data_IF_942401441544
#
_entry.id   IF_942401441544
#
_cell.length_a   1.000
_cell.length_b   1.000
_cell.length_c   1.000
_cell.angle_alpha   90.00
_cell.angle_beta   90.00
_cell.angle_gamma   90.00
#
_symmetry.space_group_name_H-M   'P 1'
#
loop_
_entity.id
_entity.type
_entity.pdbx_description
1 polymer ?
#
# COMPACT_ATOMS: atom_id res chain seq x y z
N UNK A 1 -8.23 19.88 -7.08
CA UNK A 1 -8.62 18.23 -7.49
C UNK A 1 -7.97 17.22 -7.06
N UNK A 2 -8.57 16.00 -7.49
CA UNK A 2 -8.30 14.74 -6.51
C UNK A 2 -6.87 13.98 -7.12
N UNK A 3 -6.30 12.77 -6.53
CA UNK A 3 -5.32 12.36 -6.60
C UNK A 3 -6.09 10.92 -7.14
N UNK A 4 -5.43 10.63 -8.11
CA UNK A 4 -5.85 8.72 -9.07
C UNK A 4 -4.79 7.94 -8.64
N UNK A 5 -4.68 6.63 -8.44
CA UNK A 5 -3.53 5.82 -8.21
C UNK A 5 -3.91 4.73 -9.31
N UNK A 6 -2.89 4.68 -9.86
CA UNK A 6 -2.85 3.54 -10.88
C UNK A 6 -1.58 2.41 -10.56
N UNK A 7 -2.26 1.30 -10.59
CA UNK A 7 -1.97 -0.17 -10.49
C UNK A 7 -0.69 -0.45 -11.27
N UNK A 8 0.49 -0.55 -10.97
CA UNK A 8 1.54 -0.86 -12.24
C UNK A 8 1.96 -2.31 -11.82
N UNK A 9 1.52 -2.89 -10.82
CA UNK A 9 2.43 -4.62 -10.68
C UNK A 9 2.05 -4.83 -9.18
N UNK A 10 1.76 -6.23 -9.33
CA UNK A 10 1.97 -6.89 -8.14
C UNK A 10 2.50 -8.07 -8.40
N UNK A 11 3.46 -8.60 -6.94
CA UNK A 11 4.60 -9.52 -7.08
C UNK A 11 3.72 -10.12 -5.56
N UNK A 12 3.02 -11.65 -5.76
CA UNK A 12 3.03 -12.40 -4.29
C UNK A 12 4.19 -13.82 -3.65
N UNK A 13 4.42 -13.34 -2.95
CA UNK A 13 5.74 -14.60 -2.32
C UNK A 13 4.86 -15.10 -1.37
N UNK A 14 4.80 -16.65 -1.44
CA UNK A 14 4.19 -17.13 -0.27
C UNK A 14 4.84 -17.86 -0.01
N UNK A 15 5.33 -18.95 1.11
CA UNK A 15 6.29 -19.80 1.45
C UNK A 15 5.07 -21.10 1.69
N UNK A 16 3.35 -20.84 2.13
CA UNK A 16 2.74 -21.86 2.08
C UNK A 16 1.55 -21.47 1.78
N UNK A 17 0.74 -22.65 1.51
CA UNK A 17 -0.67 -22.21 0.84
C UNK A 17 -1.67 -21.16 1.55
N UNK A 18 -2.62 -20.60 0.54
CA UNK A 18 -3.58 -20.06 0.66
C UNK A 18 -3.37 -18.45 1.74
N UNK A 19 -3.14 -17.79 0.92
CA UNK A 19 -3.54 -16.30 1.02
C UNK A 19 -4.79 -16.45 -0.02
N UNK A 20 -6.71 -16.18 0.61
CA UNK A 20 -7.28 -16.15 -0.10
C UNK A 20 -7.15 -14.77 -0.76
N UNK A 21 -7.49 -15.06 -2.25
CA UNK A 21 -6.53 -13.97 -3.84
C UNK A 21 -7.91 -13.14 -3.41
N UNK A 22 -8.95 -13.32 -3.13
CA UNK A 22 -10.33 -12.24 -2.68
C UNK A 22 -9.41 -11.13 -1.49
N UNK A 23 -9.13 -11.61 -0.45
CA UNK A 23 -8.67 -10.86 0.78
C UNK A 23 -7.51 -10.26 0.64
N UNK A 24 -6.54 -10.61 -0.60
CA UNK A 24 -5.55 -9.72 -1.09
C UNK A 24 -5.73 -8.80 -1.61
N UNK A 25 -7.05 -8.68 -2.68
CA UNK A 25 -7.42 -7.63 -3.99
C UNK A 25 -8.08 -6.44 -2.54
N UNK A 26 -8.88 -7.01 -1.78
CA UNK A 26 -9.55 -6.59 -0.91
C UNK A 26 -8.47 -5.34 0.30
N UNK A 27 -7.27 -6.16 0.10
CA UNK A 27 -6.40 -5.17 0.76
C UNK A 27 -6.26 -3.67 -0.14
N UNK A 28 -5.61 -4.42 -1.29
CA UNK A 28 -5.04 -3.55 -2.61
C UNK A 28 -5.87 -2.33 -2.34
N UNK A 29 -7.46 -2.74 -2.53
CA UNK A 29 -8.25 -1.89 -2.99
C UNK A 29 -8.59 -0.87 -1.60
N UNK A 30 -8.56 -1.51 -0.97
CA UNK A 30 -8.45 -0.37 0.68
C UNK A 30 -7.49 0.43 0.96
N UNK A 31 -6.28 0.41 0.26
CA UNK A 31 -5.02 1.19 -0.21
C UNK A 31 -5.23 2.50 -1.13
N UNK A 32 -5.88 2.16 -2.14
CA UNK A 32 -6.27 2.64 -3.27
C UNK A 32 -7.19 3.98 -2.63
N UNK A 33 -8.12 3.20 -2.21
CA UNK A 33 -8.94 3.88 -1.90
C UNK A 33 -9.06 5.17 -0.67
N UNK A 34 -8.59 4.99 0.25
CA UNK A 34 -7.44 5.45 1.03
C UNK A 34 -6.32 6.20 0.43
N UNK A 35 -5.78 5.88 0.00
CA UNK A 35 -4.67 6.88 -1.19
C UNK A 35 -5.74 8.43 -1.89
N UNK A 36 -6.45 7.94 -2.68
CA UNK A 36 -7.32 8.43 -3.42
C UNK A 36 -8.09 9.53 -2.97
N UNK A 37 -8.97 9.37 -1.33
CA UNK A 37 -9.59 9.94 -0.65
C UNK A 37 -8.83 10.87 0.10
N UNK A 38 -7.83 10.49 0.75
CA UNK A 38 -7.04 11.33 1.44
C UNK A 38 -6.11 12.79 0.93
N UNK A 39 -5.28 11.95 -0.23
CA UNK A 39 -4.51 12.74 -1.26
C UNK A 39 -5.29 13.85 -2.15
N UNK A 40 -4.39 14.89 -2.02
CA UNK A 40 -5.45 16.10 -3.01
C UNK A 40 -4.07 16.39 -3.62
N UNK A 41 -4.33 17.62 -4.45
CA UNK A 41 -3.45 18.54 -5.89
C UNK A 41 -2.59 19.34 -4.51
N UNK A 42 -2.18 19.29 -3.51
CA UNK A 42 -1.16 19.71 -2.88
C UNK A 42 0.43 18.73 -2.93
N UNK A 43 -0.35 17.37 -2.42
CA UNK A 43 0.33 16.08 -2.93
C UNK A 43 1.25 16.02 -4.05
N UNK A 44 2.78 15.95 -3.98
CA UNK A 44 3.39 15.48 -5.15
C UNK A 44 2.87 14.53 -5.98
N UNK A 45 2.74 14.02 -7.43
CA UNK A 45 3.43 13.09 -8.16
C UNK A 45 4.43 11.78 -7.59
N UNK A 46 4.29 10.29 -7.25
CA UNK A 46 5.16 10.27 -6.81
C UNK A 46 4.73 8.36 -7.64
N UNK A 47 6.02 7.46 -7.69
CA UNK A 47 5.71 6.15 -7.53
C UNK A 47 5.80 5.05 -6.32
N UNK A 48 5.02 4.78 -5.53
CA UNK A 48 5.41 4.16 -4.75
C UNK A 48 4.90 2.41 -4.75
N UNK A 49 6.68 2.26 -4.41
CA UNK A 49 6.52 0.55 -4.17
C UNK A 49 6.46 0.10 -2.99
N UNK A 50 5.70 -0.70 -2.15
CA UNK A 50 5.27 -0.88 -1.06
C UNK A 50 5.15 -2.82 -1.42
N UNK A 51 6.22 -3.01 -0.06
CA UNK A 51 6.60 -4.34 0.37
C UNK A 51 6.13 -4.69 1.67
N UNK A 52 5.26 -5.95 1.49
CA UNK A 52 4.72 -5.52 3.08
C UNK A 52 4.85 -7.18 3.30
N UNK A 53 5.26 -7.71 4.61
CA UNK A 53 5.65 -8.65 5.21
C UNK A 53 4.98 -9.09 6.28
N UNK A 54 4.38 -9.60 6.02
CA UNK A 54 3.42 -10.46 6.94
C UNK A 54 3.54 -11.38 7.66
N UNK A 55 3.28 -11.93 8.93
CA UNK A 55 3.81 -12.53 10.10
C UNK A 55 2.51 -12.90 11.15
N UNK A 56 1.80 -14.65 11.13
CA UNK A 56 0.90 -14.35 12.12
C UNK A 56 1.37 -14.24 13.23
N UNK A 57 0.40 -13.32 14.12
CA UNK A 57 0.14 -12.48 15.35
C UNK A 57 1.38 -11.59 15.65
N UNK A 58 1.83 -10.77 14.35
CA UNK A 58 2.62 -9.91 14.70
C UNK A 58 1.84 -8.69 13.15
N UNK A 59 2.35 -7.32 14.02
CA UNK A 59 2.07 -6.35 12.66
C UNK A 59 2.69 -6.59 11.83
N UNK A 60 2.24 -6.32 10.47
CA UNK A 60 3.01 -6.21 9.28
C UNK A 60 3.69 -5.32 9.33
N UNK A 61 5.41 -5.70 8.70
CA UNK A 61 6.68 -5.19 8.48
C UNK A 61 6.19 -4.57 6.84
N UNK A 62 6.19 -3.26 7.14
CA UNK A 62 5.99 -2.78 5.64
C UNK A 62 7.06 -1.83 5.22
N UNK A 63 8.02 -2.01 3.81
CA UNK A 63 9.11 -1.10 3.63
C UNK A 63 8.42 -0.39 2.08
N UNK A 64 8.37 0.93 2.47
CA UNK A 64 7.64 1.84 1.71
C UNK A 64 9.30 2.61 0.88
N UNK A 65 9.24 2.36 -0.08
CA UNK A 65 9.91 2.76 -1.16
C UNK A 65 9.23 4.20 -2.63
N UNK A 66 9.35 5.32 -1.82
CA UNK A 66 8.82 6.10 -2.37
C UNK A 66 9.83 6.62 -3.53
N UNK A 67 9.85 7.10 -4.62
CA UNK A 67 10.34 7.36 -5.61
C UNK A 67 9.59 8.98 -6.09
N UNK A 68 10.70 10.04 -6.21
CA UNK A 68 10.43 11.38 -6.82
C UNK A 68 9.44 11.72 -5.41
N UNK A 69 9.36 10.79 -4.19
CA UNK A 69 8.70 11.78 -3.30
C UNK A 69 9.92 12.51 -2.92
N UNK A 70 9.75 13.80 -2.35
CA UNK A 70 10.56 14.95 -1.53
C UNK A 70 10.01 15.58 -0.51
N UNK A 71 8.46 15.75 -0.69
CA UNK A 71 7.93 16.56 -0.03
C UNK A 71 7.97 15.57 1.53
N UNK A 72 7.97 16.07 2.06
CA UNK A 72 7.83 15.21 4.09
C UNK A 72 6.98 15.25 4.34
N UNK A 73 5.80 15.91 4.21
CA UNK A 73 4.65 15.97 5.08
C UNK A 73 3.40 15.20 4.13
N UNK A 74 3.46 14.77 2.39
CA UNK A 74 3.12 13.83 1.74
C UNK A 74 3.90 12.50 2.24
N UNK A 75 5.10 12.01 2.41
CA UNK A 75 5.61 11.35 2.99
C UNK A 75 4.33 10.65 3.89
N UNK A 76 4.69 11.50 5.08
CA UNK A 76 4.01 11.14 6.39
C UNK A 76 2.61 10.35 6.19
N UNK A 77 2.00 11.68 5.43
CA UNK A 77 0.50 10.97 5.39
C UNK A 77 0.29 10.02 4.43
N UNK A 78 1.30 9.44 3.43
CA UNK A 78 1.03 8.04 3.12
C UNK A 78 1.82 6.95 4.19
N UNK A 79 2.39 7.18 4.89
CA UNK A 79 2.86 6.29 6.00
C UNK A 79 1.98 5.98 6.84
N UNK A 80 0.93 7.07 7.21
CA UNK A 80 0.09 6.88 8.38
C UNK A 80 -0.99 6.32 7.42
N UNK A 81 -1.06 6.66 6.22
CA UNK A 81 -2.42 5.63 5.52
C UNK A 81 -2.31 4.34 5.53
N UNK A 82 -0.96 3.74 5.16
CA UNK A 82 -0.45 2.52 4.68
C UNK A 82 -0.95 1.88 6.39
N UNK A 83 -0.03 2.49 7.52
CA UNK A 83 -0.30 1.65 8.92
C UNK A 83 -1.97 1.66 9.74
N UNK A 84 -3.17 2.13 8.84
CA UNK A 84 -4.25 2.13 9.25
C UNK A 84 -4.62 0.74 8.57
N UNK A 85 -4.29 0.89 7.17
CA UNK A 85 -4.89 0.08 5.98
C UNK A 85 -4.28 -1.41 6.34
N UNK A 86 -3.32 -1.38 6.82
CA UNK A 86 -2.54 -2.96 7.26
C UNK A 86 -2.87 -3.76 8.24
N UNK A 87 -3.41 -3.02 9.71
CA UNK A 87 -4.04 -3.61 10.54
C UNK A 87 -5.18 -4.96 10.49
N UNK A 88 -6.34 -4.90 9.68
CA UNK A 88 -7.44 -5.56 9.40
C UNK A 88 -6.51 -7.13 8.57
N UNK A 89 -5.72 -6.87 7.56
CA UNK A 89 -5.62 -7.92 6.73
C UNK A 89 -4.31 -8.96 7.45
N UNK A 90 -4.11 -8.43 8.56
CA UNK A 90 -2.41 -9.26 9.58
C UNK A 90 -2.67 -10.46 10.19
N UNK A 91 -3.66 -10.38 10.48
CA UNK A 91 -4.12 -11.71 11.79
C UNK A 91 -4.14 -13.33 11.70
N UNK A 92 -3.95 -13.70 10.22
CA UNK A 92 -4.09 -14.65 9.36
C UNK A 92 -3.26 -15.08 8.65
N UNK A 93 -2.31 -14.32 7.88
CA UNK A 93 -1.59 -14.88 6.92
C UNK A 93 -0.08 -14.13 6.94
N UNK A 94 0.78 -15.55 6.66
CA UNK A 94 2.33 -15.79 6.72
C UNK A 94 2.70 -15.33 4.97
N UNK A 95 3.17 -14.32 5.15
CA UNK A 95 4.09 -13.85 3.54
C UNK A 95 4.46 -12.96 2.84
N UNK A 96 4.73 -12.33 1.81
CA UNK A 96 5.20 -11.10 1.55
C UNK A 96 4.21 -11.09 0.00
N UNK A 97 4.24 -9.27 -0.12
CA UNK A 97 3.46 -9.08 -1.29
C UNK A 97 4.13 -7.23 -1.56
N UNK A 98 4.40 -7.22 -3.22
CA UNK A 98 4.76 -6.46 -3.35
C UNK A 98 4.57 -5.71 -4.16
N UNK A 99 3.96 -4.19 -3.71
CA UNK A 99 2.84 -3.38 -4.81
C UNK A 99 3.52 -2.25 -5.25
N UNK A 100 3.14 -2.13 -6.78
CA UNK A 100 3.66 -1.16 -7.38
C UNK A 100 2.27 -0.14 -7.71
N UNK A 101 2.77 1.42 -7.66
CA UNK A 101 1.68 2.16 -7.59
C UNK A 101 2.45 4.28 -8.43
N UNK A 102 1.24 4.43 -9.20
CA UNK A 102 1.41 5.67 -9.67
C UNK A 102 0.53 6.52 -9.06
N UNK A 103 1.17 7.36 -8.20
CA UNK A 103 0.00 8.61 -7.76
C UNK A 103 0.20 9.56 -8.58
N UNK A 104 -0.93 10.25 -9.15
CA UNK A 104 -1.24 11.39 -10.47
C UNK A 104 -1.99 12.45 -10.14
N UNK A 105 -1.82 13.37 -10.66
CA UNK A 105 -3.26 14.15 -10.57
C UNK A 105 -3.74 13.67 -11.50
N UNK A 106 -5.35 13.84 -11.49
CA UNK A 106 -6.84 13.49 -12.06
C UNK A 106 -6.62 14.48 -13.53
#
# INVERSE_FOLDING_TARGET
MAKKVFLSGVEIYTSTENIPAERFFDFVQQVVDTLESELDSEDENYHLRLQFRFYPDQNPKHQIHLNGLKNQQTRNKVVDILQSSTSVFTRQTAGSVQIEMFVQDE
#
